data_IF_063495303252
#
_entry.id   IF_063495303252
#
_cell.length_a   1.000
_cell.length_b   1.000
_cell.length_c   1.000
_cell.angle_alpha   90.00
_cell.angle_beta   90.00
_cell.angle_gamma   90.00
#
_symmetry.space_group_name_H-M   'P 1'
#
loop_
_entity.id
_entity.type
_entity.pdbx_description
1 polymer ?
#
# COMPACT_ATOMS: atom_id res chain seq x y z
N UNK A 1 13.47 -7.94 -34.84
CA UNK A 1 12.19 -8.68 -34.28
C UNK A 1 11.18 -7.36 -34.00
N UNK A 2 10.48 -6.94 -34.76
CA UNK A 2 10.09 -5.55 -34.63
C UNK A 2 8.48 -5.34 -34.16
N UNK A 3 7.93 -6.57 -34.45
CA UNK A 3 6.58 -6.60 -34.13
C UNK A 3 6.28 -6.66 -32.70
N UNK A 4 6.92 -7.41 -31.51
CA UNK A 4 7.18 -7.08 -29.86
C UNK A 4 6.97 -5.83 -29.59
N UNK A 5 6.76 -4.58 -30.28
CA UNK A 5 6.98 -3.24 -29.75
C UNK A 5 5.65 -2.15 -30.69
N UNK A 6 5.10 -3.17 -31.58
CA UNK A 6 4.00 -2.44 -32.97
C UNK A 6 3.09 -2.87 -32.52
N UNK A 7 1.82 -1.51 -31.60
CA UNK A 7 0.63 -2.08 -31.30
C UNK A 7 -0.24 -2.60 -32.25
N UNK A 8 -0.02 -2.40 -33.54
CA UNK A 8 -0.70 -3.12 -34.52
C UNK A 8 -0.55 -4.88 -35.11
N UNK A 9 0.45 -5.48 -34.23
CA UNK A 9 0.51 -6.70 -34.40
C UNK A 9 -0.45 -7.44 -34.13
N UNK A 10 -1.04 -8.52 -34.83
CA UNK A 10 -2.47 -9.13 -34.95
C UNK A 10 -2.15 -10.11 -34.22
N UNK A 11 -1.55 -10.09 -32.69
CA UNK A 11 -1.78 -11.36 -32.23
C UNK A 11 -1.20 -10.63 -30.38
N UNK A 12 -1.40 -9.78 -30.08
CA UNK A 12 -1.68 -8.90 -28.61
C UNK A 12 -2.69 -9.10 -28.32
N UNK A 13 -3.67 -9.79 -27.49
CA UNK A 13 -4.75 -9.44 -27.00
C UNK A 13 -5.00 -7.77 -26.21
N UNK A 14 -5.74 -7.35 -27.16
CA UNK A 14 -5.95 -5.61 -27.15
C UNK A 14 -5.95 -5.60 -25.33
N UNK A 15 -6.43 -6.35 -24.17
CA UNK A 15 -6.50 -5.96 -23.33
C UNK A 15 -4.86 -5.85 -22.20
N UNK A 16 -4.46 -7.11 -22.41
CA UNK A 16 -2.75 -7.49 -22.57
C UNK A 16 -1.65 -6.37 -22.75
N UNK A 17 -2.07 -5.60 -24.17
CA UNK A 17 -1.10 -4.68 -24.42
C UNK A 17 -2.17 -3.08 -23.66
N UNK A 18 -3.02 -3.23 -23.70
CA UNK A 18 -3.59 -1.70 -22.96
C UNK A 18 -3.00 -2.03 -21.74
N UNK A 19 -3.31 -2.69 -21.00
CA UNK A 19 -2.98 -2.87 -19.29
C UNK A 19 -1.66 -2.50 -19.64
N UNK A 20 -0.26 -3.27 -19.94
CA UNK A 20 0.94 -2.89 -20.17
C UNK A 20 1.02 -1.24 -20.11
N UNK A 21 0.26 -1.19 -21.29
CA UNK A 21 0.65 0.10 -21.90
C UNK A 21 0.47 1.55 -20.86
N UNK A 22 -1.00 1.26 -20.47
CA UNK A 22 -1.44 1.94 -19.27
C UNK A 22 -0.49 2.07 -18.00
N UNK A 23 -0.20 1.16 -17.61
CA UNK A 23 0.82 0.47 -16.47
C UNK A 23 2.62 1.25 -17.12
N UNK A 24 2.70 1.59 -17.95
CA UNK A 24 4.13 2.01 -18.71
C UNK A 24 3.89 3.58 -18.49
N UNK A 25 3.15 4.55 -19.20
CA UNK A 25 2.09 5.68 -18.74
C UNK A 25 1.95 6.29 -17.38
N UNK A 26 1.67 5.13 -16.37
CA UNK A 26 1.63 5.74 -15.03
C UNK A 26 3.54 5.75 -14.48
N UNK A 27 3.68 4.85 -14.72
CA UNK A 27 5.24 4.59 -13.96
C UNK A 27 5.93 5.82 -14.99
N UNK A 28 5.78 6.18 -16.20
CA UNK A 28 6.85 7.28 -16.48
C UNK A 28 6.18 8.44 -15.82
N UNK A 29 4.91 8.53 -15.63
CA UNK A 29 4.66 10.04 -14.97
C UNK A 29 4.88 9.86 -13.41
N UNK A 30 5.20 8.96 -12.83
CA UNK A 30 5.69 9.01 -11.51
C UNK A 30 7.15 9.09 -11.43
N UNK A 31 7.76 8.76 -12.19
CA UNK A 31 9.12 8.70 -12.62
C UNK A 31 9.47 9.99 -12.97
N UNK A 32 8.72 10.67 -13.91
CA UNK A 32 9.40 12.48 -14.24
C UNK A 32 8.78 13.05 -12.86
N UNK A 33 7.51 12.72 -12.25
CA UNK A 33 7.16 13.93 -11.16
C UNK A 33 8.21 13.35 -10.07
N UNK A 34 8.72 12.43 -9.63
CA UNK A 34 10.03 12.11 -8.70
C UNK A 34 11.29 12.86 -9.42
N UNK A 35 11.71 13.02 -10.40
CA UNK A 35 12.65 13.29 -10.83
C UNK A 35 13.06 15.07 -10.67
N UNK A 36 11.76 15.63 -11.12
CA UNK A 36 11.17 17.00 -11.14
C UNK A 36 11.52 17.37 -9.81
N UNK A 37 10.88 16.47 -8.78
CA UNK A 37 10.99 16.95 -7.38
C UNK A 37 12.29 16.86 -6.54
N UNK A 38 13.09 16.18 -7.27
CA UNK A 38 14.50 16.04 -6.71
C UNK A 38 15.54 16.73 -7.38
N UNK A 39 15.55 17.43 -8.88
CA UNK A 39 16.01 17.96 -9.56
C UNK A 39 15.66 20.01 -8.58
N UNK A 40 14.33 19.83 -8.37
CA UNK A 40 13.92 21.60 -7.88
C UNK A 40 14.79 20.94 -5.89
N UNK A 41 14.64 19.94 -5.53
CA UNK A 41 15.36 19.66 -3.75
C UNK A 41 16.20 18.52 -4.05
N UNK A 42 17.47 18.68 -4.00
CA UNK A 42 18.37 17.41 -4.08
C UNK A 42 17.82 16.52 -2.77
N UNK A 43 18.21 15.39 -2.80
CA UNK A 43 17.63 14.40 -1.54
C UNK A 43 16.20 14.21 -0.89
N UNK A 44 14.93 15.33 -1.29
CA UNK A 44 13.93 14.91 -1.17
C UNK A 44 13.27 13.16 -1.47
N UNK A 45 12.92 12.62 -0.40
CA UNK A 45 12.45 11.44 -0.64
C UNK A 45 10.97 11.76 -1.33
N UNK A 46 10.97 10.74 -2.03
CA UNK A 46 9.59 10.77 -2.83
C UNK A 46 8.83 9.91 -2.66
N UNK A 47 7.22 9.76 -1.95
CA UNK A 47 6.49 8.93 -1.77
C UNK A 47 5.00 8.14 -2.84
N UNK A 48 4.42 7.22 -2.91
CA UNK A 48 2.81 7.07 -3.34
C UNK A 48 2.04 6.24 -2.35
N UNK A 49 1.20 6.79 -2.30
CA UNK A 49 -0.33 5.85 -1.60
C UNK A 49 -0.38 5.12 -2.71
N UNK A 50 -1.00 3.59 -2.68
CA UNK A 50 -1.26 2.80 -3.84
C UNK A 50 -2.05 1.68 -3.23
N UNK A 51 -3.00 1.95 -4.02
CA UNK A 51 -4.45 0.38 -4.06
C UNK A 51 -3.52 -0.65 -3.23
N UNK A 52 -4.63 -1.22 -2.09
CA UNK A 52 -4.09 -2.13 -0.74
C UNK A 52 -3.66 -3.37 -1.77
N UNK A 53 -4.55 -4.11 -2.68
CA UNK A 53 -4.36 -5.70 -3.60
C UNK A 53 -3.83 -5.16 -4.31
N UNK A 54 -2.70 -5.25 -4.66
CA UNK A 54 -1.36 -5.65 -5.65
C UNK A 54 -1.83 -6.19 -6.80
N UNK A 55 -1.83 -7.64 -6.46
CA UNK A 55 -2.81 -8.96 -7.12
C UNK A 55 -3.85 -9.76 -5.99
N UNK A 56 -4.14 -10.24 -6.43
CA UNK A 56 -5.23 -10.95 -5.46
C UNK A 56 -4.44 -12.09 -4.42
N UNK A 57 -3.86 -12.07 -3.33
CA UNK A 57 -3.40 -12.73 -2.73
C UNK A 57 -4.10 -14.13 -2.10
N UNK A 58 -5.34 -13.89 -1.61
CA UNK A 58 -6.89 -14.88 -1.32
C UNK A 58 -7.69 -15.15 -2.42
N UNK A 59 -7.10 -15.11 -3.38
CA UNK A 59 -8.20 -15.28 -4.11
C UNK A 59 -9.71 -14.65 -4.31
N UNK A 60 -9.77 -13.75 -4.00
CA UNK A 60 -10.72 -13.03 -3.45
C UNK A 60 -11.58 -12.46 -4.72
N UNK A 61 -13.21 -12.71 -4.64
CA UNK A 61 -13.97 -12.70 -5.92
C UNK A 61 -14.10 -12.09 -6.80
N UNK A 62 -14.82 -12.08 -7.95
CA UNK A 62 -14.36 -10.75 -9.04
C UNK A 62 -14.87 -9.84 -9.06
N UNK A 63 -15.07 -9.28 -7.57
CA UNK A 63 -15.22 -7.84 -7.24
C UNK A 63 -13.98 -7.33 -6.98
N UNK A 64 -13.17 -7.90 -6.36
CA UNK A 64 -11.99 -7.54 -5.55
C UNK A 64 -11.08 -6.60 -6.76
N UNK A 65 -11.07 -5.38 -6.83
CA UNK A 65 -9.98 -4.65 -7.88
C UNK A 65 -8.75 -5.17 -7.18
N UNK A 66 -7.77 -4.64 -8.30
CA UNK A 66 -6.26 -4.84 -8.26
C UNK A 66 -5.88 -3.82 -8.83
N UNK A 67 -4.50 -3.56 -8.01
CA UNK A 67 -3.74 -2.28 -8.62
C UNK A 67 -3.34 -2.47 -9.34
N UNK A 68 -2.73 -3.44 -9.62
CA UNK A 68 -2.08 -4.07 -10.94
C UNK A 68 -3.13 -3.70 -12.56
N UNK A 69 -4.24 -4.65 -11.97
CA UNK A 69 -4.87 -4.67 -13.29
C UNK A 69 -5.83 -3.51 -13.60
N UNK A 70 -6.67 -3.31 -12.56
CA UNK A 70 -7.70 -2.08 -12.45
C UNK A 70 -7.43 -0.95 -12.74
N UNK A 71 -5.97 -0.35 -11.27
CA UNK A 71 -5.69 0.88 -11.48
C UNK A 71 -4.61 1.32 -12.13
N UNK A 72 -3.86 0.30 -12.70
CA UNK A 72 -2.62 0.24 -13.63
C UNK A 72 -1.55 0.58 -12.49
N UNK A 73 -1.82 0.48 -11.01
CA UNK A 73 -0.70 0.85 -10.47
C UNK A 73 0.64 0.21 -10.35
N UNK A 74 1.82 0.20 -10.60
CA UNK A 74 2.46 -0.66 -10.09
C UNK A 74 3.72 -0.53 -9.55
N UNK A 75 3.21 -0.36 -8.06
CA UNK A 75 3.74 0.67 -7.37
C UNK A 75 4.98 -0.16 -6.86
N UNK A 76 5.20 -1.71 -7.01
CA UNK A 76 6.51 -2.05 -6.98
C UNK A 76 7.67 -1.94 -7.64
N UNK A 77 6.99 -1.92 -8.91
CA UNK A 77 8.33 -1.40 -10.04
C UNK A 77 8.95 -0.06 -9.52
N UNK A 78 7.84 1.12 -9.65
CA UNK A 78 8.67 2.19 -8.92
C UNK A 78 9.23 2.37 -7.71
N UNK A 79 9.23 1.59 -6.71
CA UNK A 79 10.58 0.81 -5.98
C UNK A 79 11.76 0.63 -6.41
N UNK A 80 11.74 -0.71 -7.15
CA UNK A 80 12.77 -1.54 -7.75
C UNK A 80 13.21 -0.51 -8.26
N UNK A 81 13.00 0.15 -9.53
CA UNK A 81 13.46 1.35 -10.68
C UNK A 81 13.92 3.04 -9.99
N UNK A 82 13.67 2.79 -8.20
CA UNK A 82 14.21 4.04 -7.42
C UNK A 82 13.35 5.67 -7.76
N UNK A 83 12.14 5.33 -8.78
CA UNK A 83 11.47 5.91 -8.80
C UNK A 83 10.72 7.27 -7.73
N UNK A 84 9.87 6.17 -6.62
CA UNK A 84 9.70 6.83 -5.27
C UNK A 84 10.94 5.81 -4.49
N UNK A 85 10.94 6.24 -3.02
CA UNK A 85 11.86 5.83 -2.01
C UNK A 85 10.62 4.92 -1.12
N UNK A 86 9.51 5.50 -0.92
CA UNK A 86 8.51 4.04 -0.23
C UNK A 86 7.17 4.03 -0.92
N UNK A 87 6.29 3.31 -1.11
CA UNK A 87 4.90 3.08 -1.13
C UNK A 87 4.74 2.93 -0.19
N UNK A 88 3.30 3.21 -0.12
CA UNK A 88 2.33 3.15 1.33
C UNK A 88 0.94 2.96 0.39
N UNK A 89 0.44 1.91 0.77
CA UNK A 89 -0.57 0.98 0.11
C UNK A 89 -1.51 0.99 1.11
N UNK A 90 -2.55 1.31 0.52
CA UNK A 90 -3.99 1.56 1.22
C UNK A 90 -4.88 0.55 2.05
N UNK A 91 -3.99 0.04 3.17
CA UNK A 91 -4.60 -1.41 3.73
C UNK A 91 -5.54 -1.12 4.15
N UNK A 92 -6.85 -0.47 4.23
CA UNK A 92 -7.71 -0.12 5.08
C UNK A 92 -9.17 -0.06 4.26
N UNK A 93 -9.01 -0.71 3.05
CA UNK A 93 -10.48 -1.05 2.28
C UNK A 93 -11.25 -1.70 3.73
N UNK A 94 -13.05 -1.46 3.42
CA UNK A 94 -13.67 -2.08 4.09
C UNK A 94 -13.88 -3.70 4.79
N UNK A 95 -13.12 -4.73 4.30
CA UNK A 95 -13.00 -5.87 4.46
C UNK A 95 -11.93 -6.03 5.14
N UNK A 96 -10.72 -4.93 5.55
CA UNK A 96 -9.76 -5.20 5.90
C UNK A 96 -9.76 -4.73 7.25
N UNK A 97 -10.96 -3.89 7.85
CA UNK A 97 -11.77 -3.33 8.97
C UNK A 97 -13.15 -4.17 9.87
N UNK A 98 -13.45 -4.96 8.73
CA UNK A 98 -14.02 -5.55 9.42
C UNK A 98 -14.28 -6.51 10.57
N UNK A 99 -15.14 -6.44 10.97
CA UNK A 99 -15.27 -6.95 12.65
C UNK A 99 -16.15 -8.16 11.92
N UNK A 100 -16.18 -9.88 12.70
CA UNK A 100 -16.63 -10.70 12.19
C UNK A 100 -17.53 -10.83 13.43
N UNK A 101 -18.73 -11.48 13.50
CA UNK A 101 -19.47 -12.09 14.07
C UNK A 101 -18.68 -13.14 15.73
N UNK A 102 -18.01 -14.16 14.74
CA UNK A 102 -17.57 -15.17 15.80
C UNK A 102 -15.89 -15.16 15.89
N UNK A 103 -15.32 -14.23 15.25
CA UNK A 103 -13.78 -13.92 15.04
C UNK A 103 -13.25 -12.95 15.22
N UNK A 104 -14.04 -12.21 15.56
CA UNK A 104 -13.69 -10.33 15.57
C UNK A 104 -13.18 -10.11 14.55
N UNK A 105 -12.03 -9.55 14.76
CA UNK A 105 -11.52 -9.25 13.62
C UNK A 105 -9.92 -9.86 12.96
N UNK A 106 -9.72 -11.47 13.49
CA UNK A 106 -9.13 -11.93 12.93
C UNK A 106 -8.89 -12.08 11.31
N UNK A 107 -9.84 -12.74 10.66
CA UNK A 107 -9.72 -12.24 9.70
C UNK A 107 -9.78 -11.09 8.71
N UNK A 108 -9.60 -10.22 9.06
CA UNK A 108 -9.35 -8.51 8.46
C UNK A 108 -7.65 -8.72 8.94
N UNK A 109 -7.77 -9.10 9.74
CA UNK A 109 -6.23 -8.83 9.89
C UNK A 109 -5.15 -10.07 9.16
N UNK A 110 -5.80 -11.16 8.93
CA UNK A 110 -5.11 -12.08 8.04
C UNK A 110 -5.58 -11.50 7.01
N UNK A 111 -6.47 -11.08 6.35
CA UNK A 111 -6.65 -10.54 4.65
C UNK A 111 -5.44 -9.26 4.68
N UNK A 112 -5.14 -8.99 5.80
CA UNK A 112 -4.28 -6.96 5.47
C UNK A 112 -2.79 -7.84 5.83
N UNK A 113 -2.41 -9.13 6.18
CA UNK A 113 -0.94 -10.00 6.39
C UNK A 113 -0.73 -10.07 5.27
N UNK A 114 -1.95 -10.88 4.23
CA UNK A 114 -1.65 -11.90 2.95
C UNK A 114 -1.61 -10.99 1.99
N UNK A 115 -1.91 -9.71 2.22
CA UNK A 115 -1.79 -8.34 1.55
C UNK A 115 -0.36 -7.52 1.31
N UNK A 116 -0.17 -7.29 2.68
CA UNK A 116 1.38 -6.71 2.71
C UNK A 116 2.46 -7.67 1.98
N UNK A 117 1.96 -9.16 2.47
CA UNK A 117 3.21 -9.92 2.08
C UNK A 117 3.11 -10.56 0.33
N UNK A 118 2.00 -9.72 -0.51
CA UNK A 118 1.91 -9.71 -1.96
C UNK A 118 2.93 -9.07 -1.97
N UNK A 119 2.46 -7.43 -1.33
CA UNK A 119 3.62 -6.40 -1.79
C UNK A 119 4.96 -6.47 -1.68
N UNK A 120 5.53 -7.29 -0.40
CA UNK A 120 6.56 -7.54 -0.37
C UNK A 120 7.49 -8.59 -1.32
N UNK A 121 6.73 -9.77 -1.45
CA UNK A 121 7.03 -10.73 -2.83
C UNK A 121 7.29 -10.39 -4.17
N UNK A 122 7.15 -8.68 -4.27
CA UNK A 122 7.21 -7.77 -5.92
C UNK A 122 7.96 -6.49 -5.31
N UNK A 123 8.51 -6.17 -4.07
CA UNK A 123 9.47 -5.45 -3.78
C UNK A 123 10.14 -5.36 -2.69
N UNK A 124 11.72 -4.47 -2.30
CA UNK A 124 11.80 -4.40 -1.09
C UNK A 124 11.01 -4.04 0.01
N UNK A 125 10.90 -4.66 0.67
CA UNK A 125 9.75 -4.14 2.27
C UNK A 125 10.27 -3.11 3.02
N UNK A 126 11.73 -2.85 3.02
CA UNK A 126 12.31 -1.54 3.15
C UNK A 126 11.54 -0.55 2.68
N UNK A 127 10.94 -0.31 1.25
CA UNK A 127 10.27 0.35 0.46
C UNK A 127 8.94 0.76 0.89
N UNK A 128 8.00 -0.19 1.87
CA UNK A 128 6.81 -0.13 1.54
C UNK A 128 6.05 0.01 4.03
N UNK A 129 5.17 1.18 3.28
CA UNK A 129 4.90 1.60 4.89
C UNK A 129 3.61 1.90 4.74
N UNK A 130 2.85 0.76 5.28
CA UNK A 130 1.42 0.00 5.39
C UNK A 130 1.17 1.10 5.85
N UNK A 131 -0.59 1.40 4.93
CA UNK A 131 -1.74 2.08 5.51
C UNK A 131 -2.40 1.47 6.72
N UNK A 132 -2.89 2.08 7.66
CA UNK A 132 -3.38 1.44 9.03
C UNK A 132 -4.56 3.09 8.46
N UNK A 133 -5.71 2.69 8.47
CA UNK A 133 -6.86 3.31 8.22
C UNK A 133 -7.59 3.53 9.69
N UNK A 134 -7.94 4.80 10.30
CA UNK A 134 -8.48 4.94 11.75
C UNK A 134 -10.43 5.25 11.25
N UNK A 135 -10.38 5.29 10.43
CA UNK A 135 -12.06 5.83 10.36
C UNK A 135 -12.25 4.42 9.50
N UNK A 136 -13.29 4.16 9.93
CA UNK A 136 -13.69 2.98 9.15
C UNK A 136 -15.13 2.77 7.88
N UNK A 137 -15.04 2.15 6.73
CA UNK A 137 -15.61 2.45 5.77
C UNK A 137 -17.36 2.09 5.85
N UNK A 138 -17.76 1.84 6.94
CA UNK A 138 -18.69 2.02 7.40
C UNK A 138 -19.81 2.81 8.52
N UNK A 139 -18.27 3.51 8.85
CA UNK A 139 -18.55 4.79 9.64
C UNK A 139 -17.99 4.53 11.29
N UNK A 140 -17.93 5.51 11.69
CA UNK A 140 -17.14 5.63 13.16
C UNK A 140 -15.36 5.04 13.29
N UNK A 141 -14.35 5.01 14.18
CA UNK A 141 -13.64 4.71 14.26
C UNK A 141 -13.19 3.10 14.05
N UNK A 142 -12.04 2.37 13.89
CA UNK A 142 -11.46 1.17 14.38
C UNK A 142 -11.19 1.18 15.91
N UNK A 143 -11.30 0.29 16.31
CA UNK A 143 -10.94 0.56 17.64
C UNK A 143 -9.25 0.42 18.05
N UNK A 144 -9.31 1.09 19.01
CA UNK A 144 -7.83 1.09 19.62
C UNK A 144 -6.58 0.15 19.41
N UNK A 145 -7.31 -1.00 20.11
CA UNK A 145 -6.28 -2.33 20.22
C UNK A 145 -6.35 -2.94 18.88
N UNK A 146 -7.18 -2.64 17.73
CA UNK A 146 -7.15 -3.11 16.53
C UNK A 146 -6.30 -2.06 15.49
N UNK A 147 -5.68 -1.11 16.30
CA UNK A 147 -4.92 0.00 14.78
C UNK A 147 -2.84 -0.44 16.02
N UNK A 148 -3.43 -0.85 17.33
CA UNK A 148 -1.79 -1.42 17.87
C UNK A 148 -1.80 -2.86 17.25
N UNK A 149 -2.71 -3.21 17.07
CA UNK A 149 -2.29 -5.00 16.50
C UNK A 149 -1.89 -4.98 15.10
N UNK A 150 -2.18 -3.22 14.16
CA UNK A 150 -1.59 -3.65 13.04
C UNK A 150 -0.22 -2.89 13.07
N UNK A 151 -0.39 -1.89 13.70
CA UNK A 151 1.56 -1.69 14.20
C UNK A 151 2.17 -2.92 14.25
N UNK A 152 1.86 -3.52 15.76
CA UNK A 152 2.10 -4.81 16.07
C UNK A 152 2.41 -5.88 14.81
N UNK A 153 1.83 -6.35 13.94
CA UNK A 153 1.56 -6.48 12.81
C UNK A 153 2.73 -6.23 11.71
N UNK A 154 2.55 -4.89 11.47
CA UNK A 154 3.67 -4.07 10.75
C UNK A 154 5.34 -4.45 10.65
N UNK A 155 5.30 -4.37 11.84
CA UNK A 155 6.39 -4.85 12.27
C UNK A 155 7.27 -6.19 12.52
N UNK A 156 6.19 -7.16 13.04
CA UNK A 156 6.49 -8.68 13.02
C UNK A 156 6.69 -8.83 10.87
N UNK A 157 6.24 -8.28 10.28
CA UNK A 157 6.42 -8.85 8.93
C UNK A 157 7.49 -7.76 8.44
N UNK A 158 8.42 -7.14 9.37
CA UNK A 158 9.34 -6.33 8.79
C UNK A 158 9.17 -4.86 7.98
N UNK A 159 7.78 -4.42 8.26
CA UNK A 159 7.89 -3.31 7.49
C UNK A 159 8.78 -2.39 8.72
N UNK A 160 9.56 -0.80 8.18
CA UNK A 160 10.37 -0.13 8.42
C UNK A 160 9.24 1.33 9.26
N UNK A 161 8.35 0.85 8.57
CA UNK A 161 6.81 1.56 9.44
C UNK A 161 5.22 1.47 8.86
N UNK A 162 4.70 2.29 8.74
CA UNK A 162 3.65 2.47 8.38
C UNK A 162 2.81 3.92 8.49
N UNK A 163 1.47 3.83 7.76
CA UNK A 163 1.36 5.35 8.12
C UNK A 163 -0.29 5.50 8.10
N UNK A 164 -0.77 6.42 9.43
CA UNK A 164 -2.35 5.89 9.76
C UNK A 164 -2.79 7.58 8.51
N UNK A 165 -4.23 6.67 7.98
CA UNK A 165 -5.17 7.48 7.66
C UNK A 165 -6.15 7.84 7.95
N UNK A 166 -6.65 8.76 9.20
CA UNK A 166 -6.43 9.94 8.91
C UNK A 166 -6.00 10.41 10.03
N UNK A 167 -4.32 11.37 10.33
CA UNK A 167 -4.60 12.52 11.30
C UNK A 167 -5.56 13.00 12.35
N UNK A 168 -6.74 13.10 11.19
CA UNK A 168 -7.86 14.16 11.86
C UNK A 168 -8.65 12.48 12.62
N UNK A 169 -9.08 11.85 11.92
CA UNK A 169 -9.47 10.46 12.78
C UNK A 169 -8.80 10.55 14.01
N UNK A 170 -7.24 10.80 13.87
CA UNK A 170 -6.37 10.03 15.60
C UNK A 170 -7.21 10.82 16.35
N UNK A 171 -7.19 12.36 16.24
CA UNK A 171 -7.68 13.25 16.88
C UNK A 171 -9.14 13.37 17.56
N UNK A 172 -10.28 12.84 16.26
CA UNK A 172 -11.60 13.02 17.22
C UNK A 172 -11.56 11.54 18.14
N UNK A 173 -10.73 10.25 17.13
CA UNK A 173 -11.10 9.31 18.49
C UNK A 173 -9.79 9.28 19.81
N UNK A 174 -9.46 10.41 20.10
CA UNK A 174 -8.46 10.51 21.36
C UNK A 174 -7.58 9.54 21.14
N UNK A 175 -7.19 9.22 20.17
CA UNK A 175 -5.95 8.06 20.14
C UNK A 175 -4.17 8.69 20.25
N UNK A 176 -4.43 10.05 20.40
CA UNK A 176 -3.04 10.63 20.08
C UNK A 176 -2.33 9.95 21.53
N UNK A 177 -2.96 10.39 22.58
CA UNK A 177 -2.23 9.78 23.70
C UNK A 177 -1.54 8.50 24.15
N UNK A 178 -3.10 7.51 23.52
CA UNK A 178 -2.56 6.30 23.78
C UNK A 178 -1.45 5.41 23.02
N UNK A 179 -1.47 6.34 21.26
CA UNK A 179 -0.12 6.12 20.39
C UNK A 179 0.98 6.41 21.35
N UNK A 180 1.18 7.26 22.06
CA UNK A 180 2.31 8.08 22.57
C UNK A 180 2.43 6.87 24.05
N UNK A 181 1.70 6.64 24.52
CA UNK A 181 1.86 5.59 26.01
C UNK A 181 1.84 4.08 25.72
N UNK A 182 1.41 3.58 24.26
CA UNK A 182 1.62 2.15 24.14
C UNK A 182 3.00 2.17 22.84
N UNK A 183 2.48 2.03 21.70
CA UNK A 183 2.94 1.26 20.57
C UNK A 183 4.54 2.48 19.86
N UNK A 184 4.38 4.00 20.59
CA UNK A 184 5.27 4.27 20.01
C UNK A 184 5.81 5.25 21.37
N UNK A 185 5.92 4.13 22.47
CA UNK A 185 6.47 4.60 24.25
C UNK A 185 8.03 4.65 24.40
N UNK A 186 8.29 3.85 23.31
CA UNK A 186 10.06 3.76 23.03
C UNK A 186 10.55 4.46 21.76
N UNK A 187 11.44 5.27 21.43
CA UNK A 187 11.97 5.37 20.11
C UNK A 187 12.55 4.91 19.46
N UNK A 188 12.32 5.03 18.04
CA UNK A 188 12.70 4.12 16.78
C UNK A 188 14.45 3.89 17.30
N UNK A 189 14.46 2.61 17.06
CA UNK A 189 16.37 2.75 17.26
C UNK A 189 16.48 3.22 15.82
N UNK A 190 18.18 3.73 15.85
CA UNK A 190 18.27 4.38 14.58
C UNK A 190 18.64 3.41 14.10
N UNK A 191 18.47 3.54 12.71
CA UNK A 191 18.67 2.28 11.50
C UNK A 191 20.36 2.59 11.51
N UNK A 192 21.31 1.50 11.74
CA UNK A 192 22.83 1.63 12.17
C UNK A 192 23.02 1.10 10.46
#
# INVERSE_FOLDING_TARGET
>A
EACAADPACPGVEDEVWRGHYQRDRLTHLVAEVAARARAARPGLQVSAAVWPLFMNPMGLGDSALLGFYDYCQDGPRWLREGHVQYIAPMLYSYSMQAEHSEKGYEPARELWRATLADLQAHAPASGILPGIGVERGGGGYLPFDELAARIALAREMGAPGHAFFSLGGLREAGYLDALRAGPYAQPAAALH
#
